data_IF_727538086704
#
_entry.id   IF_727538086704
#
_cell.length_a   1.000
_cell.length_b   1.000
_cell.length_c   1.000
_cell.angle_alpha   90.00
_cell.angle_beta   90.00
_cell.angle_gamma   90.00
#
_symmetry.space_group_name_H-M   'P 1'
#
loop_
_entity.id
_entity.type
_entity.pdbx_description
1 polymer ?
#
# COMPACT_ATOMS: atom_id res chain seq x y z
N UNK A 1 -20.15 6.86 1.23
CA UNK A 1 -18.71 6.87 0.54
C UNK A 1 -17.68 8.04 0.90
N UNK A 2 -16.60 8.09 0.57
CA UNK A 2 -15.75 9.09 0.54
C UNK A 2 -15.85 9.99 0.00
N UNK A 3 -15.59 11.40 0.21
CA UNK A 3 -15.88 13.10 -0.62
C UNK A 3 -14.89 12.32 -2.04
N UNK A 4 -15.33 12.80 -3.07
CA UNK A 4 -14.68 12.60 -4.05
C UNK A 4 -13.68 14.07 -4.28
N UNK A 5 -13.15 14.72 -5.01
CA UNK A 5 -11.86 15.35 -4.88
C UNK A 5 -12.63 17.21 -5.31
N UNK A 6 -13.67 17.38 -5.51
CA UNK A 6 -14.15 18.77 -6.01
C UNK A 6 -15.41 18.74 -4.15
N UNK A 7 -15.65 17.74 -4.11
CA UNK A 7 -16.26 17.98 -2.39
C UNK A 7 -15.69 18.61 -1.46
N UNK A 8 -14.31 17.85 -2.10
CA UNK A 8 -13.06 17.77 -0.61
C UNK A 8 -12.49 19.49 -0.74
N UNK A 9 -12.16 19.57 -1.94
CA UNK A 9 -11.72 21.01 -2.53
C UNK A 9 -12.47 21.81 -1.84
N UNK A 10 -13.85 21.65 -2.00
CA UNK A 10 -14.90 22.70 -1.37
C UNK A 10 -15.06 22.68 0.41
N UNK A 11 -15.13 21.71 0.44
CA UNK A 11 -15.09 21.54 2.07
C UNK A 11 -13.52 21.91 2.59
N UNK A 12 -12.38 22.25 2.85
CA UNK A 12 -11.37 22.26 2.72
C UNK A 12 -11.52 24.09 2.44
N UNK A 13 -12.33 24.76 1.46
CA UNK A 13 -11.98 26.35 0.87
C UNK A 13 -12.97 27.22 2.11
N UNK A 14 -13.92 25.88 2.18
CA UNK A 14 -14.98 26.52 3.42
C UNK A 14 -13.98 26.18 4.75
N UNK A 15 -13.51 25.63 5.42
CA UNK A 15 -12.86 25.45 6.44
C UNK A 15 -11.76 26.83 6.73
N UNK A 16 -10.55 26.78 5.31
CA UNK A 16 -10.31 28.16 5.09
C UNK A 16 -10.96 29.74 5.18
N UNK A 17 -12.14 29.54 4.85
CA UNK A 17 -12.80 31.13 4.50
C UNK A 17 -13.26 31.45 6.27
N UNK A 18 -13.56 30.30 6.67
CA UNK A 18 -14.11 30.61 8.16
C UNK A 18 -13.10 30.61 9.37
N UNK A 19 -12.12 29.34 9.69
CA UNK A 19 -10.80 29.63 10.54
C UNK A 19 -9.63 30.46 9.90
N UNK A 20 -9.15 30.69 8.56
CA UNK A 20 -7.80 31.04 8.15
C UNK A 20 -7.54 32.50 9.24
N UNK A 21 -8.71 33.43 9.26
CA UNK A 21 -8.56 34.47 9.20
C UNK A 21 -7.94 34.71 11.10
N UNK A 22 -8.41 33.70 12.12
CA UNK A 22 -8.14 34.08 13.40
C UNK A 22 -6.71 33.56 13.47
N UNK A 23 -6.48 32.23 13.07
CA UNK A 23 -5.91 31.60 13.13
C UNK A 23 -4.09 31.56 12.30
N UNK A 24 -4.04 32.15 11.04
CA UNK A 24 -2.90 32.48 10.08
C UNK A 24 -2.77 33.49 9.39
N UNK A 25 -2.82 34.58 10.16
CA UNK A 25 -3.06 35.56 10.21
C UNK A 25 -1.21 35.73 10.37
N UNK A 26 -1.22 37.52 9.45
CA UNK A 26 0.61 37.36 9.11
C UNK A 26 1.49 37.67 10.07
N UNK A 27 2.79 36.53 9.88
CA UNK A 27 3.88 36.19 10.99
C UNK A 27 3.40 35.08 11.62
N UNK A 28 2.17 34.29 11.39
CA UNK A 28 2.45 33.24 12.08
C UNK A 28 3.22 32.19 11.28
N UNK A 29 3.97 30.85 11.69
CA UNK A 29 4.88 30.22 10.91
C UNK A 29 4.26 28.72 10.40
N UNK A 30 3.19 28.74 11.06
CA UNK A 30 2.07 27.32 11.17
C UNK A 30 1.70 27.47 9.71
N UNK A 31 1.77 26.09 9.08
CA UNK A 31 0.59 25.56 8.11
C UNK A 31 -0.68 25.07 8.45
N UNK A 32 -1.41 25.81 7.74
CA UNK A 32 -3.11 25.51 8.03
C UNK A 32 -3.06 24.19 8.02
N UNK A 33 -3.90 23.71 8.54
CA UNK A 33 -4.16 21.86 8.86
C UNK A 33 -5.47 21.39 8.20
N UNK A 34 -5.16 22.61 6.79
CA UNK A 34 -6.54 22.58 5.71
C UNK A 34 -6.01 21.97 4.62
N UNK A 35 -5.92 20.84 4.57
CA UNK A 35 -5.07 20.16 3.41
C UNK A 35 -4.52 20.93 2.39
N UNK A 36 -4.72 20.87 0.92
CA UNK A 36 -4.25 21.80 0.33
C UNK A 36 -4.40 22.73 -0.29
N UNK A 37 -6.13 23.20 -0.18
CA UNK A 37 -6.37 24.53 -0.15
C UNK A 37 -5.74 25.16 0.98
N UNK A 38 -5.24 24.71 2.37
CA UNK A 38 -4.42 25.76 3.12
C UNK A 38 -3.15 25.56 2.67
N UNK A 39 -2.63 24.97 1.81
CA UNK A 39 -1.27 25.14 1.48
C UNK A 39 -1.25 26.32 0.67
N UNK A 40 -1.88 25.86 -0.39
CA UNK A 40 -2.00 26.90 -1.40
C UNK A 40 -3.17 28.54 -1.35
N UNK A 41 -3.48 28.57 -0.45
CA UNK A 41 -4.18 30.00 0.41
C UNK A 41 -3.10 30.54 0.92
N UNK A 42 -2.07 29.98 1.93
CA UNK A 42 -1.13 30.47 2.80
C UNK A 42 0.33 31.13 2.16
N UNK A 43 -0.14 30.72 0.41
CA UNK A 43 1.14 31.10 0.08
C UNK A 43 2.37 31.07 -0.07
N UNK A 44 3.03 29.89 0.32
CA UNK A 44 4.48 29.61 0.99
C UNK A 44 4.88 28.94 0.23
N UNK A 45 6.21 28.61 0.07
CA UNK A 45 7.07 27.64 -0.52
C UNK A 45 6.57 28.00 -2.21
N UNK A 46 6.22 26.69 -2.81
CA UNK A 46 5.88 26.95 -4.20
C UNK A 46 5.01 28.09 -4.91
N UNK A 47 3.97 28.54 -3.89
CA UNK A 47 2.96 28.92 -4.40
C UNK A 47 3.36 30.30 -3.48
N UNK A 48 4.32 31.04 -3.26
CA UNK A 48 4.79 32.42 -2.90
C UNK A 48 4.63 33.22 -4.15
N UNK A 49 3.72 34.11 -4.22
CA UNK A 49 3.57 35.58 -5.03
C UNK A 49 2.60 35.12 -5.90
N UNK A 50 1.79 33.97 -6.05
CA UNK A 50 0.81 33.56 -6.99
C UNK A 50 -0.50 34.31 -6.62
N UNK A 51 -0.85 34.73 -7.75
CA UNK A 51 -2.26 35.30 -7.51
C UNK A 51 -3.30 34.77 -7.23
N UNK A 52 -4.67 35.56 -6.29
CA UNK A 52 -5.52 34.58 -6.29
C UNK A 52 -6.37 33.34 -7.62
N UNK A 53 -6.42 34.26 -8.82
CA UNK A 53 -6.28 33.61 -9.98
C UNK A 53 -5.83 32.95 -10.47
N UNK A 54 -4.32 32.10 -10.40
CA UNK A 54 -3.78 31.12 -10.40
C UNK A 54 -3.46 30.25 -9.09
N UNK A 55 -3.82 30.37 -7.87
CA UNK A 55 -4.21 29.45 -6.85
C UNK A 55 -5.78 29.13 -7.64
N UNK A 56 -6.58 29.65 -7.74
CA UNK A 56 -7.84 29.29 -8.26
C UNK A 56 -8.21 28.09 -9.51
N UNK A 57 -7.41 28.48 -10.77
CA UNK A 57 -6.81 28.25 -11.73
C UNK A 57 -6.12 26.42 -11.40
N UNK A 58 -5.25 26.33 -10.53
CA UNK A 58 -4.67 25.18 -9.87
C UNK A 58 -5.34 24.05 -8.90
N UNK A 59 -6.08 24.60 -7.70
CA UNK A 59 -7.20 23.91 -7.31
C UNK A 59 -8.10 23.58 -8.14
N UNK A 60 -8.61 24.02 -9.54
CA UNK A 60 -9.97 23.77 -10.45
C UNK A 60 -9.12 22.86 -11.15
N UNK A 61 -7.82 22.57 -11.49
CA UNK A 61 -7.27 21.69 -12.05
C UNK A 61 -6.87 20.44 -11.30
N UNK A 62 -6.48 20.59 -10.11
CA UNK A 62 -6.47 19.53 -9.18
C UNK A 62 -8.10 18.84 -8.83
N UNK A 63 -8.93 19.99 -8.72
CA UNK A 63 -9.97 18.73 -8.58
C UNK A 63 -10.85 17.92 -9.55
N UNK A 64 -10.35 18.03 -10.88
CA UNK A 64 -10.06 17.05 -11.73
C UNK A 64 -9.83 15.76 -11.57
N UNK A 65 -8.77 15.73 -10.64
CA UNK A 65 -8.08 14.18 -10.35
C UNK A 65 -9.08 13.24 -9.39
N UNK A 66 -9.22 12.35 -9.15
CA UNK A 66 -10.40 11.59 -8.34
C UNK A 66 -9.53 10.18 -8.21
N UNK A 67 -8.41 10.15 -7.57
CA UNK A 67 -7.91 8.59 -7.04
C UNK A 67 -8.93 8.08 -5.80
N UNK A 68 -8.74 7.02 -6.49
CA UNK A 68 -9.48 6.13 -5.75
C UNK A 68 -8.54 5.05 -5.07
N UNK A 69 -7.92 5.32 -3.76
CA UNK A 69 -6.63 4.63 -3.02
C UNK A 69 -6.74 3.37 -2.72
N UNK A 70 -8.42 2.88 -2.67
CA UNK A 70 -8.18 1.36 -2.13
C UNK A 70 -7.87 0.91 -3.59
N UNK A 71 -8.63 1.25 -4.95
CA UNK A 71 -8.05 0.42 -5.72
C UNK A 71 -6.86 0.52 -6.47
N UNK A 72 -6.42 1.73 -5.97
CA UNK A 72 -5.10 1.99 -6.03
C UNK A 72 -3.74 0.78 -5.29
N UNK A 73 -4.26 0.30 -4.09
CA UNK A 73 -3.41 -0.07 -2.92
C UNK A 73 -3.85 -1.21 -2.96
N UNK A 74 -5.10 -1.73 -3.00
CA UNK A 74 -5.54 -3.24 -3.19
C UNK A 74 -6.32 -4.05 -4.36
N UNK A 75 -6.95 -4.90 -4.59
CA UNK A 75 -7.55 -5.84 -5.13
C UNK A 75 -8.15 -7.28 -4.69
N UNK A 76 -8.98 -7.89 -5.46
CA UNK A 76 -9.50 -9.24 -5.04
C UNK A 76 -8.32 -10.23 -4.71
N UNK A 77 -8.21 -10.53 -3.66
CA UNK A 77 -7.21 -11.52 -2.77
C UNK A 77 -7.96 -12.53 -3.73
N UNK A 78 -6.65 -13.72 -4.66
CA UNK A 78 -6.92 -14.45 -5.03
C UNK A 78 -6.16 -15.67 -4.55
N UNK A 79 -6.94 -17.06 -4.12
CA UNK A 79 -6.12 -18.23 -3.77
C UNK A 79 -7.05 -19.22 -4.25
N UNK A 80 -5.21 -19.85 -5.13
CA UNK A 80 -6.10 -21.15 -6.01
C UNK A 80 -4.67 -22.29 -5.50
N UNK A 81 -5.26 -23.85 -5.21
CA UNK A 81 -4.52 -24.39 -5.13
C UNK A 81 -4.75 -25.93 -5.75
N UNK A 82 -3.59 -26.38 -6.51
CA UNK A 82 -3.65 -27.38 -7.45
C UNK A 82 -2.56 -28.95 -6.40
N UNK A 83 -3.80 -29.91 -6.71
CA UNK A 83 -3.25 -30.90 -5.75
C UNK A 83 -2.86 -32.51 -6.87
N UNK A 84 -1.93 -33.04 -6.58
CA UNK A 84 -1.80 -34.09 -7.55
C UNK A 84 -1.21 -35.37 -6.56
N UNK A 85 -2.10 -36.63 -6.36
CA UNK A 85 -1.59 -37.45 -5.56
C UNK A 85 -1.94 -38.91 -6.32
N UNK A 86 -0.94 -39.94 -5.73
CA UNK A 86 -0.72 -41.39 -6.83
C UNK A 86 -0.63 -41.80 -5.37
N UNK A 87 -1.44 -42.76 -5.58
CA UNK A 87 -1.46 -44.15 -4.28
C UNK A 87 -1.50 -45.40 -5.18
N UNK A 88 -0.87 -46.50 -4.40
CA UNK A 88 -0.59 -47.73 -5.05
C UNK A 88 -0.08 -48.69 -4.13
N UNK A 89 -0.19 -49.94 -4.22
CA UNK A 89 0.77 -51.06 -3.52
C UNK A 89 0.42 -52.37 -3.91
N UNK A 90 1.08 -53.53 -3.31
CA UNK A 90 0.73 -54.58 -3.25
C UNK A 90 0.58 -55.39 -1.78
N UNK A 91 0.66 -56.49 -1.40
CA UNK A 91 0.45 -57.67 -0.77
C UNK A 91 1.80 -57.04 0.39
N UNK A 92 3.32 -56.53 -0.34
CA UNK A 92 4.47 -56.08 0.90
C UNK A 92 5.18 -55.13 0.84
N UNK A 93 3.76 -53.75 0.42
CA UNK A 93 4.11 -52.89 -0.10
C UNK A 93 3.56 -51.62 -0.22
N UNK A 94 3.43 -50.53 0.45
CA UNK A 94 2.10 -49.12 -0.19
C UNK A 94 2.63 -48.07 -0.52
N UNK A 95 2.47 -47.38 -1.33
CA UNK A 95 2.86 -46.42 -1.21
C UNK A 95 2.10 -44.98 -1.69
N UNK A 96 2.72 -43.90 -1.32
CA UNK A 96 1.53 -42.48 -1.31
C UNK A 96 2.47 -41.48 -1.53
N UNK A 97 2.25 -40.67 -2.88
CA UNK A 97 2.88 -39.56 -3.05
C UNK A 97 2.01 -38.52 -3.64
N UNK A 98 2.20 -37.18 -3.24
CA UNK A 98 1.53 -36.39 -3.28
C UNK A 98 2.49 -34.79 -3.51
N UNK A 99 1.66 -34.05 -4.32
CA UNK A 99 2.45 -32.71 -5.16
C UNK A 99 1.26 -32.05 -4.52
N UNK A 100 1.57 -30.88 -4.69
CA UNK A 100 0.80 -29.54 -3.95
C UNK A 100 1.39 -28.15 -4.27
N UNK A 101 0.71 -27.25 -4.85
CA UNK A 101 0.94 -26.34 -5.51
C UNK A 101 0.03 -25.29 -4.93
N UNK A 102 0.72 -24.58 -3.99
CA UNK A 102 -0.71 -23.19 -4.02
C UNK A 102 0.01 -21.62 -4.56
N UNK A 103 -1.02 -20.76 -4.99
CA UNK A 103 -0.87 -19.62 -5.41
C UNK A 103 -1.43 -18.62 -4.91
N UNK A 104 -1.03 -17.59 -3.56
CA UNK A 104 -2.05 -16.97 -3.15
C UNK A 104 -1.59 -15.61 -3.66
N UNK A 105 -2.70 -14.92 -4.08
CA UNK A 105 -2.33 -13.11 -4.60
C UNK A 105 -3.09 -12.50 -3.32
N UNK A 106 -2.36 -11.88 -2.59
CA UNK A 106 -3.17 -10.95 -1.40
C UNK A 106 -4.04 -9.64 -1.82
N UNK A 107 -4.63 -9.30 -0.52
CA UNK A 107 -5.53 -8.06 -1.53
C UNK A 107 -4.97 -6.97 -1.27
N UNK A 108 -3.63 -6.70 -0.85
CA UNK A 108 -2.63 -5.69 -0.96
C UNK A 108 -2.13 -6.02 -2.14
N UNK A 109 -1.93 -5.38 -2.97
CA UNK A 109 -1.14 -5.26 -4.51
C UNK A 109 0.37 -5.54 -3.84
N UNK A 110 0.96 -6.02 -4.38
CA UNK A 110 2.09 -7.12 -4.55
C UNK A 110 2.63 -7.80 -3.05
N UNK A 111 1.21 -7.96 -2.63
CA UNK A 111 1.84 -9.30 -1.44
C UNK A 111 1.38 -10.75 -1.78
N UNK A 112 1.92 -11.55 -2.32
CA UNK A 112 2.20 -12.72 -2.79
C UNK A 112 2.88 -13.93 -2.61
N UNK A 113 2.32 -15.05 -2.15
CA UNK A 113 3.24 -16.17 -1.87
C UNK A 113 2.75 -17.30 -3.04
N UNK A 114 3.61 -18.30 -3.40
CA UNK A 114 3.88 -19.56 -4.05
C UNK A 114 4.20 -20.71 -3.13
N UNK A 115 3.75 -21.26 -3.11
CA UNK A 115 4.43 -22.70 -2.03
C UNK A 115 3.50 -23.74 -2.78
N UNK A 116 4.87 -25.30 -2.86
CA UNK A 116 5.59 -26.22 -2.87
C UNK A 116 5.06 -27.02 -1.76
N UNK A 117 4.47 -27.93 -1.57
CA UNK A 117 4.68 -29.05 -1.27
C UNK A 117 4.67 -30.69 -1.44
N UNK A 118 5.06 -31.04 -0.99
CA UNK A 118 5.86 -32.74 -1.63
C UNK A 118 5.93 -34.01 -0.49
N UNK A 119 5.28 -34.59 -0.66
CA UNK A 119 5.02 -35.53 0.37
C UNK A 119 5.35 -37.16 0.17
N UNK A 120 5.61 -37.67 0.28
CA UNK A 120 6.22 -39.28 -0.45
C UNK A 120 5.97 -40.31 1.31
N UNK A 121 5.02 -40.83 1.05
CA UNK A 121 5.24 -42.17 2.30
C UNK A 121 5.21 -43.54 1.19
N UNK A 122 5.98 -44.44 1.87
CA UNK A 122 6.52 -45.70 1.72
C UNK A 122 6.46 -46.98 2.81
N UNK A 123 5.68 -47.96 2.51
CA UNK A 123 5.62 -48.53 3.53
C UNK A 123 5.88 -49.58 3.06
N UNK A 124 6.84 -50.89 3.74
CA UNK A 124 7.05 -52.39 3.43
C UNK A 124 7.32 -53.36 4.14
N UNK A 125 6.49 -54.34 3.78
CA UNK A 125 6.58 -55.53 4.91
C UNK A 125 7.25 -56.71 4.15
N UNK A 126 8.34 -56.78 4.41
CA UNK A 126 9.06 -58.07 3.28
C UNK A 126 8.81 -59.60 3.70
N UNK A 127 8.27 -59.40 5.17
CA UNK A 127 8.09 -60.62 5.66
C UNK A 127 7.24 -60.30 7.32
N UNK A 128 6.37 -61.28 7.59
CA UNK A 128 5.87 -61.03 9.12
C UNK A 128 6.17 -60.56 9.97
N UNK A 129 7.65 -60.21 9.77
CA UNK A 129 8.05 -59.98 11.17
C UNK A 129 9.05 -58.71 10.94
N UNK A 130 8.91 -57.81 9.78
CA UNK A 130 9.50 -56.81 9.51
C UNK A 130 8.89 -55.98 8.76
N UNK A 131 8.58 -54.59 9.85
CA UNK A 131 8.03 -53.19 8.48
C UNK A 131 9.03 -52.17 9.06
N UNK A 132 8.77 -51.84 7.40
CA UNK A 132 9.60 -50.75 7.18
C UNK A 132 8.71 -49.71 7.01
N UNK A 133 8.81 -48.26 7.27
CA UNK A 133 8.16 -47.16 7.04
C UNK A 133 8.90 -46.06 6.54
N UNK A 134 8.80 -45.42 5.40
CA UNK A 134 9.76 -44.67 4.68
C UNK A 134 8.65 -43.29 4.43
N UNK A 135 8.64 -41.77 5.46
CA UNK A 135 7.70 -40.99 5.32
C UNK A 135 8.69 -39.64 5.16
N UNK A 136 8.78 -38.81 4.11
CA UNK A 136 9.39 -37.49 3.30
C UNK A 136 8.59 -36.67 3.43
N UNK A 137 8.19 -35.62 3.65
CA UNK A 137 7.84 -34.01 3.19
C UNK A 137 8.63 -33.28 3.35
N UNK A 138 8.63 -32.26 1.96
CA UNK A 138 9.57 -31.20 1.83
C UNK A 138 8.40 -30.03 1.75
N UNK A 139 8.47 -28.99 1.92
CA UNK A 139 8.00 -27.30 1.17
C UNK A 139 9.01 -26.45 1.33
N UNK A 140 8.70 -25.69 -0.10
CA UNK A 140 9.09 -24.44 -0.58
C UNK A 140 8.42 -23.88 -0.50
N UNK A 141 8.61 -22.61 0.01
CA UNK A 141 7.66 -21.18 0.05
C UNK A 141 8.65 -20.07 -0.47
N UNK A 142 8.43 -19.19 -1.70
CA UNK A 142 8.47 -18.08 -2.14
C UNK A 142 7.59 -16.96 -1.74
N UNK A 143 7.53 -15.83 -0.72
CA UNK A 143 6.85 -14.66 -0.54
C UNK A 143 7.32 -13.07 -1.09
N UNK A 144 6.36 -12.50 -1.83
CA UNK A 144 6.65 -11.35 -1.79
C UNK A 144 5.78 -10.53 -1.42
N UNK A 145 6.12 -9.31 -0.77
CA UNK A 145 5.60 -8.65 0.25
C UNK A 145 6.18 -6.75 -0.22
N UNK A 146 5.27 -6.12 -0.08
CA UNK A 146 6.29 -4.93 -0.03
C UNK A 146 6.71 -3.96 1.28
N UNK A 147 7.81 -3.40 0.98
CA UNK A 147 8.31 -3.03 1.96
C UNK A 147 7.81 -1.86 2.51
N UNK A 148 7.12 -2.21 3.59
CA UNK A 148 6.24 -1.01 4.27
C UNK A 148 6.69 -0.01 5.23
N UNK A 149 7.32 0.77 5.31
CA UNK A 149 8.35 1.43 6.69
C UNK A 149 7.59 2.33 7.23
N UNK A 150 6.65 3.46 6.38
CA UNK A 150 6.32 4.84 6.72
C UNK A 150 4.66 4.42 7.55
N UNK A 151 4.01 4.58 6.91
CA UNK A 151 2.35 4.28 7.01
C UNK A 151 1.58 2.75 6.51
N UNK A 152 0.61 2.68 7.30
CA UNK A 152 -0.43 1.35 7.17
C UNK A 152 -1.09 1.62 5.58
N UNK A 153 -1.12 0.66 4.48
CA UNK A 153 -1.65 0.68 3.76
C UNK A 153 -3.45 1.17 3.91
N UNK A 154 -3.72 0.58 4.54
CA UNK A 154 -5.49 0.47 5.33
C UNK A 154 -5.68 1.82 5.40
N UNK A 155 -4.95 2.12 6.13
CA UNK A 155 -4.80 4.19 6.94
C UNK A 155 -4.76 4.75 6.00
N UNK A 156 -3.69 4.48 4.68
CA UNK A 156 -3.37 5.61 4.03
C UNK A 156 -4.42 5.64 2.90
N UNK A 157 -5.19 4.52 2.67
CA UNK A 157 -6.49 4.48 1.44
C UNK A 157 -7.78 5.08 2.40
N UNK A 158 -7.59 5.02 3.59
CA UNK A 158 -8.33 5.84 4.10
C UNK A 158 -8.67 7.47 4.46
N UNK A 159 -7.11 7.89 4.67
CA UNK A 159 -7.31 9.25 5.10
C UNK A 159 -6.55 9.89 3.94
N UNK A 160 -5.70 9.19 2.73
CA UNK A 160 -5.29 10.01 1.53
C UNK A 160 -6.47 10.50 1.09
N UNK A 161 -5.77 12.10 0.36
CA UNK A 161 -7.11 12.50 -0.34
C UNK A 161 -7.27 12.50 -1.62
N UNK A 162 -8.74 12.66 -2.25
CA UNK A 162 -8.39 11.99 -3.17
C UNK A 162 -7.61 12.96 -4.88
N UNK A 163 -8.00 14.12 -4.56
CA UNK A 163 -6.84 14.97 -5.57
C UNK A 163 -5.39 14.31 -5.75
N UNK A 164 -4.69 13.72 -4.70
CA UNK A 164 -3.69 13.30 -4.61
C UNK A 164 -3.51 12.01 -5.69
N UNK A 165 -2.11 12.26 -6.66
CA UNK A 165 -2.24 10.88 -7.90
C UNK A 165 -0.93 10.26 -7.50
N UNK A 166 -0.99 9.22 -7.80
CA UNK A 166 -0.12 8.22 -7.37
C UNK A 166 1.15 8.58 -8.18
N UNK A 167 0.94 8.65 -9.77
CA UNK A 167 2.01 8.91 -10.77
C UNK A 167 1.62 9.94 -11.33
N UNK A 168 2.77 10.66 -11.83
CA UNK A 168 3.10 11.99 -12.78
C UNK A 168 2.65 11.28 -14.44
N UNK A 169 2.27 11.96 -15.57
CA UNK A 169 1.73 12.16 -16.78
C UNK A 169 2.92 11.28 -17.49
N UNK A 170 4.06 11.69 -16.83
CA UNK A 170 5.57 10.29 -17.34
C UNK A 170 5.75 9.46 -16.52
N UNK A 171 5.16 8.83 -15.86
CA UNK A 171 5.16 7.16 -14.77
C UNK A 171 5.89 7.80 -13.54
N UNK A 172 6.84 8.93 -13.72
CA UNK A 172 7.02 9.02 -12.02
C UNK A 172 6.14 8.77 -10.99
N UNK A 173 6.82 8.75 -9.25
CA UNK A 173 5.72 9.09 -8.53
C UNK A 173 5.97 10.33 -8.19
N UNK A 174 4.32 10.59 -8.04
CA UNK A 174 4.03 11.95 -7.68
C UNK A 174 4.53 12.31 -6.03
N UNK A 175 5.07 12.98 -5.46
CA UNK A 175 4.56 13.61 -4.08
C UNK A 175 3.61 14.29 -3.46
N UNK A 176 3.48 13.31 -1.95
CA UNK A 176 2.20 13.46 -1.54
C UNK A 176 2.51 14.44 -0.84
N UNK A 177 2.09 15.86 -0.74
CA UNK A 177 2.03 16.92 -0.73
C UNK A 177 0.87 17.54 0.24
N UNK A 178 -0.14 16.33 1.00
CA UNK A 178 -0.84 16.74 2.04
C UNK A 178 -1.02 15.68 3.22
N UNK A 179 -1.17 14.47 2.84
CA UNK A 179 -1.26 13.44 3.95
C UNK A 179 -0.36 13.33 4.78
N UNK A 180 0.89 12.83 3.81
CA UNK A 180 2.27 12.65 4.57
C UNK A 180 3.02 13.70 4.90
N UNK A 181 2.86 14.93 4.46
CA UNK A 181 3.24 16.46 4.45
C UNK A 181 2.98 16.89 5.80
N UNK A 182 1.60 16.83 5.69
CA UNK A 182 1.13 17.80 6.87
C UNK A 182 1.17 16.77 8.30
N UNK A 183 1.07 15.50 8.26
CA UNK A 183 1.04 14.41 9.64
C UNK A 183 2.89 14.15 9.61
N UNK A 184 3.74 14.92 8.91
CA UNK A 184 5.32 14.77 9.07
C UNK A 184 5.48 16.02 9.96
N UNK A 185 4.83 17.41 9.29
CA UNK A 185 5.17 18.50 9.84
C UNK A 185 4.59 18.53 11.40
N UNK A 186 3.39 18.03 11.62
CA UNK A 186 2.96 18.16 13.01
C UNK A 186 4.36 17.15 13.86
N UNK A 187 4.14 15.89 13.48
CA UNK A 187 5.21 15.45 14.53
C UNK A 187 6.94 15.81 14.45
N UNK A 188 7.49 16.40 13.46
CA UNK A 188 8.50 16.85 13.74
C UNK A 188 8.55 18.44 13.73
N UNK A 189 7.90 18.74 14.51
CA UNK A 189 7.63 20.30 15.35
C UNK A 189 9.08 19.70 16.75
N UNK A 190 8.33 18.21 17.23
CA UNK A 190 8.50 17.63 18.64
C UNK A 190 10.76 17.02 17.98
N UNK A 191 10.75 16.44 17.10
CA UNK A 191 11.70 15.38 16.39
C UNK A 191 13.01 15.64 15.87
N UNK A 192 13.33 17.07 15.52
CA UNK A 192 14.37 17.96 14.84
C UNK A 192 15.34 16.96 13.61
N UNK A 193 13.99 16.07 12.90
CA UNK A 193 15.28 14.96 11.62
C UNK A 193 14.81 15.88 11.05
N UNK A 194 15.63 16.05 9.78
CA UNK A 194 15.38 16.32 8.74
C UNK A 194 14.83 15.54 7.46
N UNK A 195 13.70 15.62 6.72
CA UNK A 195 12.92 15.19 6.17
C UNK A 195 13.93 14.97 4.31
N UNK A 196 13.99 13.50 4.24
CA UNK A 196 14.66 13.25 2.70
C UNK A 196 13.96 14.60 1.82
N UNK A 197 14.66 15.33 0.86
CA UNK A 197 14.16 16.05 0.22
C UNK A 197 13.49 15.22 -1.01
N UNK A 198 13.21 14.41 -1.04
CA UNK A 198 12.27 13.39 -1.93
C UNK A 198 11.14 13.52 -1.24
N UNK A 199 10.16 13.61 -1.73
CA UNK A 199 8.48 13.81 -0.96
C UNK A 199 7.89 12.28 -0.97
N UNK A 200 7.67 12.07 0.14
CA UNK A 200 6.98 10.86 0.29
C UNK A 200 6.04 10.17 -1.12
N UNK A 201 5.45 9.16 -1.42
CA UNK A 201 4.71 8.12 -2.14
C UNK A 201 4.56 7.09 -2.31
N UNK A 202 3.30 6.30 -1.53
CA UNK A 202 2.90 5.01 -0.90
C UNK A 202 3.34 4.36 -2.03
N UNK A 203 3.17 4.26 -3.00
CA UNK A 203 3.12 3.51 -4.06
C UNK A 203 4.77 3.29 -4.48
N UNK A 204 6.08 3.93 -4.39
CA UNK A 204 6.90 3.63 -3.93
C UNK A 204 7.44 2.67 -2.93
N UNK A 205 6.77 2.91 -2.13
CA UNK A 205 7.24 1.65 -0.70
C UNK A 205 6.31 0.24 -1.29
N UNK A 206 5.05 0.45 -1.93
CA UNK A 206 4.71 -0.85 -2.40
C UNK A 206 5.17 -1.34 -3.43
N UNK A 207 5.96 -0.65 -4.39
CA UNK A 207 6.73 -1.57 -5.41
C UNK A 207 8.37 -1.77 -5.04
N UNK A 208 8.45 -1.16 -3.91
CA UNK A 208 9.99 -1.70 -3.36
C UNK A 208 9.55 -3.01 -2.44
N UNK A 209 10.00 -4.42 -2.55
CA UNK A 209 9.46 -5.78 -2.45
C UNK A 209 11.14 -6.24 -1.79
N UNK A 210 10.51 -6.71 -0.55
CA UNK A 210 11.15 -8.13 -0.10
C UNK A 210 10.72 -9.38 -0.40
N UNK A 211 11.64 -10.18 -0.90
CA UNK A 211 11.38 -11.75 -1.64
C UNK A 211 12.28 -12.24 -0.30
N UNK A 212 11.21 -13.82 0.06
CA UNK A 212 11.90 -14.43 1.41
C UNK A 212 11.58 -15.53 0.73
#
# INVERSE_FOLDING_TARGET
SLMNSQEKIAYEQGLWDEFSAPYFGEGKTDYPTIGIVGIVRSGKDRFKGWTKDQQDTYLNELSQNDTNWYDELFRNGVSTTHNLSISGGGEKYTYYTSLAYTRNAGLLKNNDYDRYNVTANLTMTPNQKVRLDFSATMAYQYSKSPALSTFDPFKYAYFANPYEKPYNADGSYCTDETYYTLGKYNYEKTSRKKVPDSGYNIMREMNETSSR
#
